data_IF_683636116704
#
_entry.id   IF_683636116704
#
_cell.length_a   1.000
_cell.length_b   1.000
_cell.length_c   1.000
_cell.angle_alpha   90.00
_cell.angle_beta   90.00
_cell.angle_gamma   90.00
#
_symmetry.space_group_name_H-M   'P 1'
#
loop_
_entity.id
_entity.type
_entity.pdbx_description
1 polymer ?
#
# COMPACT_ATOMS: atom_id res chain seq x y z
N UNK A 1 30.64 7.15 4.19
CA UNK A 1 29.29 6.98 3.44
C UNK A 1 28.88 5.68 3.85
N UNK A 2 28.35 4.66 5.24
CA UNK A 2 28.79 3.27 5.76
C UNK A 2 27.32 2.57 4.16
N UNK A 3 28.06 1.45 3.34
CA UNK A 3 27.46 0.50 2.53
C UNK A 3 26.13 -0.01 3.96
N UNK A 4 24.96 0.42 3.82
CA UNK A 4 24.00 0.23 4.24
C UNK A 4 23.04 -1.27 3.94
N UNK A 5 23.01 -2.02 4.93
CA UNK A 5 22.61 -3.37 3.58
C UNK A 5 21.48 -3.45 3.27
N UNK A 6 21.06 -3.90 1.96
CA UNK A 6 19.99 -3.46 1.21
C UNK A 6 18.92 -4.88 2.59
N UNK A 7 17.63 -4.31 2.43
CA UNK A 7 16.71 -5.13 3.00
C UNK A 7 15.76 -4.69 2.20
N UNK A 8 14.48 -6.31 2.29
CA UNK A 8 13.35 -5.86 2.07
C UNK A 8 12.48 -4.98 2.74
N UNK A 9 11.07 -3.87 1.88
CA UNK A 9 10.23 -3.20 2.94
C UNK A 9 9.40 -4.24 3.67
N UNK A 10 8.81 -3.55 4.72
CA UNK A 10 8.31 -4.38 5.73
C UNK A 10 6.73 -4.22 5.15
N UNK A 11 5.68 -5.25 5.49
CA UNK A 11 4.82 -5.15 4.97
C UNK A 11 3.90 -3.64 5.83
N UNK A 12 4.19 -3.31 6.92
CA UNK A 12 4.17 -1.43 7.44
C UNK A 12 4.43 -1.06 6.32
N UNK A 13 5.74 -0.82 5.70
CA UNK A 13 5.81 0.09 4.82
C UNK A 13 5.22 0.33 3.10
N UNK A 14 5.05 -1.49 3.42
CA UNK A 14 4.31 -1.81 1.66
C UNK A 14 2.59 -0.94 2.21
N UNK A 15 2.12 -0.92 3.29
CA UNK A 15 0.96 -0.90 3.67
C UNK A 15 0.69 0.90 3.36
N UNK A 16 1.95 1.59 3.66
CA UNK A 16 2.12 3.02 3.49
C UNK A 16 2.29 3.33 2.31
N UNK A 17 2.82 2.54 1.18
CA UNK A 17 3.25 2.67 -0.10
C UNK A 17 2.06 3.14 -0.93
N UNK A 18 1.58 2.01 -0.63
CA UNK A 18 0.21 1.69 -1.59
C UNK A 18 -0.99 2.93 -0.73
N UNK A 19 -0.72 3.31 0.15
CA UNK A 19 -1.42 4.65 0.58
C UNK A 19 -2.70 4.46 1.49
N UNK A 20 -2.98 2.68 1.79
CA UNK A 20 -3.69 2.54 3.16
C UNK A 20 -3.84 3.26 4.42
N UNK A 21 -5.13 3.17 5.01
CA UNK A 21 -5.00 4.07 6.45
C UNK A 21 -4.09 3.73 7.51
N UNK A 22 -3.78 4.46 8.52
CA UNK A 22 -2.93 4.19 9.50
C UNK A 22 -3.58 3.24 10.46
N UNK A 23 -3.35 2.05 10.91
CA UNK A 23 -3.80 0.95 11.67
C UNK A 23 -4.87 0.36 11.07
N UNK A 24 -4.79 -0.06 9.39
CA UNK A 24 -4.97 -1.48 8.71
C UNK A 24 -4.10 -2.38 9.41
N UNK A 25 -5.49 -3.40 9.00
CA UNK A 25 -4.76 -4.36 10.53
C UNK A 25 -4.43 -5.94 9.31
N UNK A 26 -3.10 -5.89 9.30
CA UNK A 26 -2.85 -6.90 8.24
C UNK A 26 -2.45 -8.08 9.34
N UNK A 27 -3.58 -9.03 9.31
CA UNK A 27 -4.08 -10.36 9.88
C UNK A 27 -3.29 -11.85 8.96
N UNK A 28 -2.85 -11.53 8.67
CA UNK A 28 -1.86 -12.42 7.23
C UNK A 28 -0.37 -12.43 7.28
N UNK A 29 -0.08 -13.76 6.90
CA UNK A 29 1.66 -13.29 7.05
C UNK A 29 2.24 -12.56 6.62
N UNK A 30 3.44 -12.12 6.61
CA UNK A 30 4.01 -11.41 5.40
C UNK A 30 4.20 -11.39 4.26
N UNK A 31 4.70 -12.79 3.82
CA UNK A 31 4.58 -13.49 2.25
C UNK A 31 2.97 -13.05 1.96
N UNK A 32 1.99 -13.32 2.35
CA UNK A 32 0.73 -13.40 1.93
C UNK A 32 0.39 -11.97 2.05
N UNK A 33 0.72 -11.01 2.73
CA UNK A 33 0.93 -9.24 2.53
C UNK A 33 1.30 -8.84 1.96
N UNK A 34 2.87 -9.41 1.31
CA UNK A 34 3.10 -9.03 0.32
C UNK A 34 2.53 -9.43 -0.47
N UNK A 35 1.75 -9.96 -0.82
CA UNK A 35 0.77 -10.57 -2.18
C UNK A 35 -0.67 -9.85 -2.69
N UNK A 36 -0.77 -9.50 -1.26
CA UNK A 36 -1.81 -8.81 -1.28
C UNK A 36 -1.89 -7.32 -1.72
N UNK A 37 -0.54 -6.64 -0.94
CA UNK A 37 -0.52 -5.45 -1.50
C UNK A 37 0.28 -5.26 -2.51
N UNK A 38 1.04 -6.34 -3.54
CA UNK A 38 1.64 -6.09 -4.77
C UNK A 38 0.49 -6.41 -5.50
N UNK A 39 -0.93 -7.01 -5.49
CA UNK A 39 -1.57 -7.46 -6.38
C UNK A 39 -2.71 -6.09 -5.99
N UNK A 40 -2.85 -5.41 -5.25
CA UNK A 40 -3.78 -4.49 -4.45
C UNK A 40 -3.24 -2.95 -5.33
N UNK A 41 -4.30 -1.88 -5.44
CA UNK A 41 -4.42 -0.58 -5.96
C UNK A 41 -3.57 0.70 -5.23
N UNK A 42 -3.31 1.45 -5.60
CA UNK A 42 -2.91 2.46 -4.96
C UNK A 42 -3.65 3.63 -4.44
N UNK A 43 -4.14 3.22 -3.23
CA UNK A 43 -5.41 4.50 -2.74
C UNK A 43 -5.74 5.39 -3.30
N UNK A 44 -4.64 6.24 -3.07
CA UNK A 44 -4.93 7.77 -3.48
C UNK A 44 -5.56 8.20 -4.76
N UNK A 45 -4.93 6.99 -5.54
CA UNK A 45 -5.29 7.23 -6.92
C UNK A 45 -6.69 7.24 -7.50
N UNK A 46 -7.28 5.55 -6.55
CA UNK A 46 -8.84 5.50 -6.78
C UNK A 46 -9.35 6.29 -6.45
N UNK A 47 -9.01 7.75 -5.14
CA UNK A 47 -9.69 7.94 -4.72
C UNK A 47 -9.64 8.99 -5.48
N UNK A 48 -9.02 9.86 -6.47
CA UNK A 48 -9.48 10.90 -7.09
C UNK A 48 -9.71 9.93 -8.87
N UNK A 49 -9.84 8.75 -8.99
CA UNK A 49 -10.64 8.95 -10.69
C UNK A 49 -12.54 8.96 -9.48
N UNK A 50 -12.37 8.58 -8.42
CA UNK A 50 -14.01 8.34 -7.97
C UNK A 50 -14.62 9.35 -7.64
N UNK A 51 -13.76 10.50 -7.43
CA UNK A 51 -14.27 11.58 -7.80
C UNK A 51 -13.99 12.08 -8.66
N UNK A 52 -13.83 12.30 -9.65
CA UNK A 52 -13.76 12.60 -11.20
C UNK A 52 -15.08 11.81 -11.46
N UNK A 53 -15.65 10.51 -11.54
CA UNK A 53 -16.59 9.75 -11.65
C UNK A 53 -17.83 10.23 -11.00
N UNK A 54 -17.86 10.62 -9.73
CA UNK A 54 -18.72 11.52 -9.08
C UNK A 54 -19.57 12.73 -9.24
N UNK A 55 -18.41 13.80 -10.26
CA UNK A 55 -18.74 14.53 -10.99
C UNK A 55 -19.63 15.06 -11.96
N UNK A 56 -19.08 13.15 -12.92
CA UNK A 56 -20.29 13.46 -13.97
C UNK A 56 -20.85 12.44 -13.69
N UNK A 57 -21.71 11.50 -12.32
CA UNK A 57 -22.68 11.27 -12.16
C UNK A 57 -24.21 12.38 -11.88
#
# INVERSE_FOLDING_TARGET
GGSVNPRRLTPEECRKLMGFPTGFRIRVSDTQAYRQFGNSVVVPVVEAVSRAVIKVL
#
